data_IF_889196440010
#
_entry.id   IF_889196440010
#
_cell.length_a   1.000
_cell.length_b   1.000
_cell.length_c   1.000
_cell.angle_alpha   90.00
_cell.angle_beta   90.00
_cell.angle_gamma   90.00
#
_symmetry.space_group_name_H-M   'P 1'
#
loop_
_entity.id
_entity.type
_entity.pdbx_description
1 polymer ?
#
# COMPACT_ATOMS: atom_id res chain seq x y z
N UNK A 1 7.19 -1.72 -16.01
CA UNK A 1 5.89 -2.31 -15.08
C UNK A 1 4.78 -1.07 -15.70
N UNK A 2 3.95 -2.26 -16.44
CA UNK A 2 2.54 -0.93 -16.99
C UNK A 2 1.85 -0.91 -15.70
N UNK A 3 1.30 0.72 -15.98
CA UNK A 3 0.35 1.20 -15.44
C UNK A 3 -0.81 0.46 -14.33
N UNK A 4 -1.15 -0.66 -15.29
CA UNK A 4 -2.21 -1.26 -15.18
C UNK A 4 -2.25 -2.41 -13.84
N UNK A 5 -0.50 -2.60 -13.84
CA UNK A 5 0.23 -3.82 -12.99
C UNK A 5 -0.21 -2.46 -11.49
N UNK A 6 0.85 -1.89 -11.84
CA UNK A 6 0.63 -0.85 -10.59
C UNK A 6 -0.33 -0.52 -10.02
N UNK A 7 -1.10 -0.12 -10.68
CA UNK A 7 -2.61 0.23 -9.85
C UNK A 7 -2.98 -0.98 -9.69
N UNK A 8 -3.19 -2.22 -10.21
CA UNK A 8 -4.01 -3.25 -9.17
C UNK A 8 -3.24 -3.46 -7.70
N UNK A 9 -1.78 -3.38 -7.73
CA UNK A 9 -0.64 -4.00 -6.62
C UNK A 9 -0.84 -2.59 -5.39
N UNK A 10 -1.60 -1.68 -6.37
CA UNK A 10 -1.88 -0.47 -5.15
C UNK A 10 -2.83 -0.70 -4.52
N UNK A 11 -3.87 -1.70 -5.53
CA UNK A 11 -5.18 -1.95 -4.62
C UNK A 11 -5.54 -2.84 -4.06
N UNK A 12 -4.62 -3.93 -4.17
CA UNK A 12 -4.16 -4.81 -3.80
C UNK A 12 -3.62 -4.65 -2.29
N UNK A 13 -2.57 -3.47 -2.26
CA UNK A 13 -1.88 -3.03 -0.78
C UNK A 13 -3.31 -2.59 0.20
N UNK A 14 -3.68 -1.74 -0.46
CA UNK A 14 -5.47 -1.01 0.39
C UNK A 14 -6.14 -1.79 0.73
N UNK A 15 -6.42 -3.05 0.13
CA UNK A 15 -7.28 -4.22 0.72
C UNK A 15 -6.46 -4.50 1.55
N UNK A 16 -5.12 -5.07 2.02
CA UNK A 16 -4.63 -6.07 3.00
C UNK A 16 -4.67 -5.02 4.10
N UNK A 17 -4.09 -3.83 3.98
CA UNK A 17 -4.24 -2.96 4.78
C UNK A 17 -5.52 -2.65 5.78
N UNK A 18 -6.21 -2.45 5.16
CA UNK A 18 -8.02 -2.46 5.27
C UNK A 18 -8.27 -3.79 6.19
N UNK A 19 -7.73 -4.65 5.46
CA UNK A 19 -7.78 -5.86 6.29
C UNK A 19 -7.20 -6.11 7.74
N UNK A 20 -6.37 -5.64 7.70
CA UNK A 20 -5.19 -5.88 8.76
C UNK A 20 -5.46 -4.77 10.07
N UNK A 21 -5.71 -3.44 9.29
CA UNK A 21 -6.77 -2.77 10.37
C UNK A 21 -8.11 -3.41 11.10
N UNK A 22 -8.54 -3.69 9.94
CA UNK A 22 -10.16 -4.35 11.32
C UNK A 22 -9.80 -5.21 11.83
N UNK A 23 -8.47 -6.09 11.81
CA UNK A 23 -8.50 -7.03 12.52
C UNK A 23 -7.15 -6.53 13.89
N UNK A 24 -7.09 -5.40 13.87
CA UNK A 24 -6.74 -4.50 14.97
C UNK A 24 -7.60 -4.64 16.43
N UNK A 25 -8.74 -4.99 15.99
CA UNK A 25 -9.86 -4.92 17.46
C UNK A 25 -10.36 -5.83 17.98
N UNK A 26 -9.96 -6.86 17.16
CA UNK A 26 -9.97 -8.23 18.20
C UNK A 26 -8.65 -8.45 18.92
N UNK A 27 -7.33 -7.87 18.83
CA UNK A 27 -5.93 -8.35 19.51
C UNK A 27 -5.83 -7.41 20.46
N UNK A 28 -4.98 -8.16 21.07
CA UNK A 28 -4.77 -7.74 22.85
C UNK A 28 -3.84 -6.39 22.11
N UNK A 29 -3.31 -5.40 23.21
CA UNK A 29 -1.93 -4.56 22.54
C UNK A 29 -0.55 -4.96 21.95
N UNK A 30 -0.12 -6.45 22.49
CA UNK A 30 0.89 -6.88 22.11
C UNK A 30 0.56 -7.10 20.83
N UNK A 31 -0.08 -8.10 20.23
CA UNK A 31 -0.60 -8.55 18.88
C UNK A 31 -0.61 -7.13 17.78
N UNK A 32 -1.53 -6.48 18.38
CA UNK A 32 -1.92 -5.19 17.73
C UNK A 32 -0.51 -4.43 17.33
N UNK A 33 0.79 -3.88 18.37
CA UNK A 33 1.87 -3.85 17.52
C UNK A 33 2.18 -4.41 16.21
N UNK A 34 2.18 -5.88 16.42
CA UNK A 34 2.48 -7.00 15.11
C UNK A 34 2.06 -6.39 13.92
N UNK A 35 0.97 -6.04 14.05
CA UNK A 35 -0.32 -5.88 12.79
C UNK A 35 0.33 -4.05 12.51
N UNK A 36 0.27 -3.35 13.46
CA UNK A 36 1.00 -1.95 12.94
C UNK A 36 2.14 -2.22 11.70
N UNK A 37 2.74 -2.88 12.26
CA UNK A 37 4.27 -2.85 11.85
C UNK A 37 4.32 -3.55 10.10
N UNK A 38 3.31 -4.84 10.02
CA UNK A 38 3.31 -5.08 8.64
C UNK A 38 2.06 -3.47 8.05
N UNK A 39 1.19 -3.47 8.50
CA UNK A 39 0.30 -2.39 8.34
C UNK A 39 1.56 -0.97 7.51
N UNK A 40 2.11 -1.05 8.56
CA UNK A 40 3.19 0.35 7.65
C UNK A 40 3.95 0.34 7.06
N UNK A 41 4.64 -1.44 6.62
CA UNK A 41 5.48 -1.83 5.71
C UNK A 41 4.75 -1.66 4.26
N UNK A 42 3.83 -2.29 4.59
CA UNK A 42 2.50 -2.20 3.37
C UNK A 42 2.17 -0.79 2.50
N UNK A 43 2.21 0.40 3.78
CA UNK A 43 1.79 1.60 3.29
C UNK A 43 2.98 2.22 2.63
N UNK A 44 3.99 1.59 3.14
CA UNK A 44 5.54 2.01 2.48
C UNK A 44 5.58 1.51 1.41
N UNK A 45 5.58 0.36 1.02
CA UNK A 45 5.13 -0.08 -0.45
C UNK A 45 4.27 0.19 -1.55
N UNK A 46 2.81 0.72 -0.90
CA UNK A 46 1.90 1.25 -1.83
C UNK A 46 2.62 3.18 -2.11
N UNK A 47 3.23 3.49 -1.39
CA UNK A 47 3.69 5.02 -1.33
C UNK A 47 4.53 5.05 -2.41
N UNK A 48 5.82 3.78 -2.57
CA UNK A 48 6.48 3.44 -3.60
C UNK A 48 5.67 3.74 -4.88
N UNK A 49 4.96 2.74 -4.57
CA UNK A 49 4.04 2.51 -5.89
C UNK A 49 3.44 3.62 -6.44
N UNK A 50 2.52 4.05 -5.89
CA UNK A 50 2.41 5.85 -6.09
C UNK A 50 3.45 6.86 -6.81
N UNK A 51 4.30 6.77 -6.30
CA UNK A 51 5.50 7.61 -6.54
C UNK A 51 5.82 7.24 -7.91
N UNK A 52 6.20 6.04 -8.26
CA UNK A 52 6.73 5.29 -9.23
C UNK A 52 5.55 5.88 -10.86
N UNK A 53 3.97 5.40 -9.98
CA UNK A 53 2.84 5.35 -10.68
C UNK A 53 2.63 6.94 -11.54
N UNK A 54 3.15 8.49 -10.57
CA UNK A 54 3.47 9.47 -11.06
C UNK A 54 4.38 10.19 -12.00
N UNK A 55 5.83 9.24 -11.41
CA UNK A 55 6.54 9.49 -12.76
C UNK A 55 6.01 9.16 -14.00
N UNK A 56 5.71 7.63 -14.04
CA UNK A 56 5.16 7.32 -15.11
C UNK A 56 4.46 8.25 -15.99
N UNK A 57 3.49 9.19 -14.93
CA UNK A 57 2.35 9.81 -15.80
C UNK A 57 2.94 10.94 -16.11
N UNK A 58 3.55 11.83 -15.63
CA UNK A 58 4.34 12.91 -15.59
C UNK A 58 5.77 12.49 -16.75
N UNK A 59 6.36 11.50 -17.18
CA UNK A 59 7.07 11.01 -18.63
C UNK A 59 5.71 11.01 -19.73
N UNK A 60 4.87 10.64 -19.47
CA UNK A 60 3.82 10.74 -20.67
C UNK A 60 3.62 11.95 -21.03
N UNK A 61 3.41 13.09 -19.73
CA UNK A 61 3.46 14.55 -19.86
C UNK A 61 3.83 15.13 -20.72
N UNK A 62 5.32 14.85 -20.14
CA UNK A 62 6.43 15.40 -20.27
C UNK A 62 6.81 15.27 -22.23
N UNK A 63 6.67 14.47 -22.59
CA UNK A 63 6.82 14.05 -24.31
C UNK A 63 6.17 15.55 -24.94
#
# INVERSE_FOLDING_TARGET
MKIEQIEQRILDLKNKIHSLDSLKTDYDDVNVHVIEEQIDSLIQERNSLMELLESSFDNLIGL
#
